data_IF_800456007936
#
_entry.id   IF_800456007936
#
_cell.length_a   1.000
_cell.length_b   1.000
_cell.length_c   1.000
_cell.angle_alpha   90.00
_cell.angle_beta   90.00
_cell.angle_gamma   90.00
#
_symmetry.space_group_name_H-M   'P 1'
#
loop_
_entity.id
_entity.type
_entity.pdbx_description
1 polymer ?
#
# COMPACT_ATOMS: atom_id res chain seq x y z
N UNK A 1 -7.61 22.73 -7.36
CA UNK A 1 -6.43 22.46 -6.36
C UNK A 1 -6.67 22.62 -5.00
N UNK A 2 -6.96 23.39 -4.19
CA UNK A 2 -7.38 23.81 -3.05
C UNK A 2 -7.98 22.27 -2.47
N UNK A 3 -8.84 21.75 -2.78
CA UNK A 3 -9.87 20.79 -2.24
C UNK A 3 -8.83 19.35 -1.90
N UNK A 4 -8.03 19.61 -3.44
CA UNK A 4 -6.99 18.07 -3.32
C UNK A 4 -5.58 18.27 -2.41
N UNK A 5 -5.30 19.40 -2.44
CA UNK A 5 -4.36 19.56 -1.13
C UNK A 5 -4.93 19.67 0.20
N UNK A 6 -5.93 19.74 0.58
CA UNK A 6 -6.64 19.96 1.95
C UNK A 6 -7.26 18.46 2.19
N UNK A 7 -7.65 17.63 1.26
CA UNK A 7 -7.52 15.82 1.50
C UNK A 7 -6.37 15.40 1.52
N UNK A 8 -5.39 15.68 0.90
CA UNK A 8 -3.95 15.28 1.28
C UNK A 8 -3.46 15.07 2.53
N UNK A 9 -3.52 16.67 2.81
CA UNK A 9 -3.24 16.97 4.41
C UNK A 9 -4.08 16.11 5.34
N UNK A 10 -5.34 15.82 5.57
CA UNK A 10 -5.80 14.75 5.88
C UNK A 10 -5.88 13.43 5.97
N UNK A 11 -5.29 12.82 5.03
CA UNK A 11 -5.48 11.71 4.48
C UNK A 11 -4.19 11.00 4.98
N UNK A 12 -3.07 11.48 4.79
CA UNK A 12 -1.66 11.63 5.66
C UNK A 12 -1.37 12.16 6.96
N UNK A 13 -2.26 12.51 7.77
CA UNK A 13 -2.20 13.08 8.87
C UNK A 13 -3.51 11.85 9.58
N UNK A 14 -4.34 11.55 9.53
CA UNK A 14 -5.15 10.08 9.76
C UNK A 14 -3.68 9.35 9.66
N UNK A 15 -3.37 8.43 8.64
CA UNK A 15 -2.05 7.55 8.71
C UNK A 15 -1.03 8.08 9.73
N UNK A 16 -0.70 8.94 10.21
CA UNK A 16 0.33 9.25 11.18
C UNK A 16 -0.11 9.20 12.32
N UNK A 17 -1.51 9.77 12.77
CA UNK A 17 -2.40 9.69 14.31
C UNK A 17 -2.65 8.00 14.08
N UNK A 18 -2.84 7.28 13.04
CA UNK A 18 -2.92 5.57 13.17
C UNK A 18 -1.56 4.93 13.65
N UNK A 19 -0.71 5.43 13.22
CA UNK A 19 0.87 4.75 12.95
C UNK A 19 1.03 5.27 14.40
N UNK A 20 0.77 5.71 15.10
CA UNK A 20 1.33 6.62 16.84
C UNK A 20 0.06 5.56 17.30
N UNK A 21 -0.51 5.49 17.33
CA UNK A 21 -1.82 4.97 18.22
C UNK A 21 -1.16 3.23 17.99
N UNK A 22 -1.09 2.97 17.01
CA UNK A 22 -1.08 0.83 16.81
C UNK A 22 0.59 1.03 17.56
N UNK A 23 1.78 1.85 17.29
CA UNK A 23 2.96 1.51 17.58
C UNK A 23 2.81 1.94 19.22
N UNK A 24 2.25 2.67 19.86
CA UNK A 24 1.87 2.78 21.31
C UNK A 24 1.05 1.72 21.81
N UNK A 25 0.27 0.91 21.34
CA UNK A 25 -0.45 -0.66 21.48
C UNK A 25 0.31 -1.87 21.20
N UNK A 26 0.81 -2.09 20.65
CA UNK A 26 0.78 -3.49 19.68
C UNK A 26 2.81 -3.22 19.97
N UNK A 27 3.53 -3.62 20.51
CA UNK A 27 4.86 -3.54 20.98
C UNK A 27 5.64 -4.67 19.84
N UNK A 28 5.09 -5.58 19.39
CA UNK A 28 5.85 -5.95 18.35
C UNK A 28 5.54 -5.55 16.46
N UNK A 29 4.80 -4.67 16.67
CA UNK A 29 4.93 -3.94 15.21
C UNK A 29 5.74 -2.42 15.71
N UNK A 30 6.08 -2.08 16.87
CA UNK A 30 6.63 -1.03 17.22
C UNK A 30 7.74 -0.50 16.12
N UNK A 31 9.01 -1.51 15.64
CA UNK A 31 9.86 -1.17 15.12
C UNK A 31 9.64 -0.95 13.85
N UNK A 32 8.44 -1.61 13.07
CA UNK A 32 7.78 -1.36 11.72
C UNK A 32 7.19 0.11 11.80
N UNK A 33 6.31 0.21 12.64
CA UNK A 33 5.65 2.03 12.46
C UNK A 33 6.24 3.14 13.29
N UNK A 34 7.92 2.78 13.82
CA UNK A 34 8.68 3.72 13.96
C UNK A 34 9.09 4.07 12.51
N UNK A 35 9.62 3.04 11.91
CA UNK A 35 10.56 3.02 10.61
C UNK A 35 8.73 4.37 9.48
N UNK A 36 8.11 3.70 9.52
CA UNK A 36 6.91 4.32 9.11
C UNK A 36 6.16 5.80 9.09
N UNK A 37 6.53 5.93 10.32
CA UNK A 37 6.58 7.42 11.19
C UNK A 37 7.08 8.81 9.83
N UNK A 38 8.34 8.46 10.18
CA UNK A 38 8.95 9.19 9.34
C UNK A 38 9.07 9.57 7.79
N UNK A 39 8.36 8.02 7.25
CA UNK A 39 8.10 7.80 5.98
C UNK A 39 6.86 8.36 5.52
N UNK A 40 5.94 8.54 6.10
CA UNK A 40 4.55 9.48 5.45
C UNK A 40 4.94 10.16 5.62
N UNK A 41 5.67 11.00 6.72
CA UNK A 41 6.27 12.42 6.64
C UNK A 41 6.50 12.56 5.24
N UNK A 42 7.71 11.92 4.86
CA UNK A 42 8.13 12.08 3.64
C UNK A 42 7.18 11.84 2.42
N UNK A 43 6.54 10.65 2.37
CA UNK A 43 5.06 10.49 1.62
C UNK A 43 4.18 11.95 1.27
N UNK A 44 4.30 12.36 2.66
CA UNK A 44 3.28 13.63 2.48
C UNK A 44 3.74 14.84 1.62
N UNK A 45 5.16 15.02 1.65
CA UNK A 45 5.81 15.77 1.12
C UNK A 45 5.99 15.59 -0.37
N UNK A 46 6.56 14.38 -0.67
CA UNK A 46 6.20 13.99 -2.23
C UNK A 46 4.81 14.06 -3.18
N UNK A 47 3.77 13.99 -2.03
CA UNK A 47 2.42 14.19 -2.62
C UNK A 47 1.66 15.68 -2.72
N UNK A 48 2.33 16.65 -1.63
CA UNK A 48 2.56 17.70 -2.00
C UNK A 48 2.89 18.06 -3.08
N UNK A 49 4.34 18.03 -3.12
CA UNK A 49 4.85 18.42 -3.97
C UNK A 49 4.40 18.44 -5.93
N UNK A 50 4.24 17.12 -5.72
CA UNK A 50 3.61 16.60 -6.78
C UNK A 50 2.02 17.06 -7.51
N UNK A 51 1.33 17.64 -6.55
CA UNK A 51 0.27 18.41 -7.16
C UNK A 51 0.11 20.36 -6.97
N UNK A 52 1.89 20.28 -6.39
CA UNK A 52 2.24 22.04 -6.55
C UNK A 52 2.73 22.15 -8.10
N UNK A 53 3.87 20.49 -8.48
CA UNK A 53 4.33 20.78 -9.49
C UNK A 53 4.37 19.81 -10.37
N UNK A 54 3.37 19.22 -11.02
CA UNK A 54 2.73 17.75 -11.41
C UNK A 54 3.84 17.48 -12.64
N UNK A 55 4.38 16.39 -12.69
CA UNK A 55 5.02 15.94 -13.79
C UNK A 55 4.22 15.54 -15.31
N UNK A 56 4.85 15.46 -16.18
CA UNK A 56 4.22 15.19 -17.45
C UNK A 56 4.13 13.64 -17.29
N UNK A 57 4.04 12.66 -17.93
CA UNK A 57 4.08 10.95 -17.77
C UNK A 57 5.14 10.71 -17.94
N UNK A 58 6.14 10.74 -19.55
CA UNK A 58 7.10 10.71 -20.00
C UNK A 58 8.45 11.31 -18.54
N UNK A 59 8.17 12.32 -18.04
CA UNK A 59 9.19 12.92 -16.54
C UNK A 59 8.87 12.38 -15.38
N UNK A 60 7.89 11.48 -15.02
CA UNK A 60 7.35 10.52 -13.99
C UNK A 60 8.45 9.96 -13.82
N UNK A 61 9.08 9.20 -13.95
CA UNK A 61 10.55 8.68 -12.97
C UNK A 61 11.79 9.31 -12.77
N UNK A 62 12.32 10.72 -13.26
CA UNK A 62 12.89 11.93 -13.26
C UNK A 62 12.46 12.14 -11.54
N UNK A 63 11.14 12.60 -11.93
CA UNK A 63 10.78 13.52 -10.93
C UNK A 63 10.50 12.87 -10.12
N UNK A 64 10.08 11.67 -9.61
CA UNK A 64 10.06 10.81 -8.44
C UNK A 64 11.80 10.62 -7.55
N UNK A 65 12.72 10.54 -9.02
CA UNK A 65 14.07 10.26 -8.26
C UNK A 65 14.51 11.65 -7.43
N UNK A 66 13.95 12.76 -8.31
CA UNK A 66 14.55 14.37 -7.94
C UNK A 66 13.84 14.87 -7.04
N UNK A 67 12.80 14.36 -6.45
CA UNK A 67 11.38 14.87 -5.40
C UNK A 67 10.87 14.44 -4.50
N UNK A 68 10.86 12.91 -4.76
CA UNK A 68 10.80 11.96 -3.56
C UNK A 68 11.76 10.79 -2.77
N UNK A 69 12.33 10.38 -3.53
CA UNK A 69 13.51 9.46 -3.36
C UNK A 69 13.81 10.07 -2.25
N UNK A 70 14.79 10.82 -2.16
CA UNK A 70 15.63 11.28 -1.60
C UNK A 70 15.33 11.38 -0.26
N UNK A 71 13.99 11.79 0.09
CA UNK A 71 13.55 11.40 1.50
C UNK A 71 13.39 10.44 1.83
N UNK A 72 12.76 9.36 1.01
CA UNK A 72 12.49 7.86 1.68
C UNK A 72 14.04 7.38 1.78
N UNK A 73 15.19 7.41 1.06
CA UNK A 73 16.50 7.15 1.11
C UNK A 73 16.94 7.63 2.65
N UNK A 74 16.90 8.91 2.63
CA UNK A 74 17.44 9.50 4.23
C UNK A 74 16.08 8.47 5.48
N UNK A 75 15.13 8.47 5.22
CA UNK A 75 14.21 8.23 6.39
C UNK A 75 15.18 6.38 6.37
N UNK A 76 15.30 5.90 5.28
CA UNK A 76 15.42 4.28 5.52
C UNK A 76 17.45 4.36 5.94
N UNK A 77 17.90 5.43 6.06
CA UNK A 77 18.94 5.11 6.29
C UNK A 77 19.05 5.71 7.70
N UNK A 78 18.18 6.43 8.37
CA UNK A 78 18.25 6.87 9.39
C UNK A 78 17.41 6.32 10.50
N UNK A 79 16.40 5.80 9.88
CA UNK A 79 15.08 5.43 11.62
C UNK A 79 14.98 3.55 10.63
N UNK A 80 15.89 3.28 9.30
CA UNK A 80 15.74 1.74 8.86
C UNK A 80 16.92 0.85 10.13
N UNK A 81 16.73 -0.50 9.54
CA UNK A 81 17.40 -1.45 10.36
C UNK A 81 18.88 -1.66 9.70
N UNK A 82 19.68 -1.79 10.46
CA UNK A 82 21.27 -2.26 9.35
C UNK A 82 20.95 -2.89 8.10
N UNK A 83 20.49 -3.84 8.02
CA UNK A 83 20.27 -4.74 6.59
C UNK A 83 19.54 -3.48 5.58
N UNK A 84 18.94 -2.72 5.96
CA UNK A 84 17.97 -1.68 5.12
C UNK A 84 18.83 -0.52 4.48
N UNK A 85 19.31 -0.29 5.72
CA UNK A 85 20.36 1.25 5.75
C UNK A 85 22.03 0.52 4.79
N UNK A 86 22.48 -0.41 4.71
CA UNK A 86 23.35 -0.74 4.04
C UNK A 86 22.42 -0.97 2.90
N UNK A 87 21.91 -1.54 2.56
CA UNK A 87 21.13 -1.58 1.47
C UNK A 87 21.07 -0.55 0.59
N UNK A 88 20.31 0.44 0.98
CA UNK A 88 20.09 1.85 0.47
C UNK A 88 20.98 2.70 0.12
N UNK A 89 22.26 2.47 1.27
CA UNK A 89 23.69 3.24 0.79
C UNK A 89 24.47 2.64 -0.04
N UNK A 90 24.11 1.11 -0.37
CA UNK A 90 24.84 0.56 -1.71
C UNK A 90 24.23 1.40 -3.18
N UNK A 91 22.66 1.49 -3.02
CA UNK A 91 22.24 1.96 -3.79
C UNK A 91 22.13 3.31 -4.38
N UNK A 92 22.64 3.79 -3.00
CA UNK A 92 23.09 5.46 -3.12
C UNK A 92 24.38 5.63 -3.93
N UNK A 93 25.15 5.15 -3.80
CA UNK A 93 26.66 4.80 -4.61
C UNK A 93 26.76 4.63 -6.01
N UNK A 94 25.88 3.42 -6.47
CA UNK A 94 26.27 2.49 -7.45
C UNK A 94 25.10 2.32 -8.12
N UNK A 95 23.76 2.46 -7.65
CA UNK A 95 22.54 2.12 -7.94
C UNK A 95 22.05 3.32 -9.23
N UNK A 96 21.18 2.47 -10.57
CA UNK A 96 20.45 2.98 -11.26
C UNK A 96 19.28 3.65 -10.79
N UNK A 97 18.93 4.80 -9.96
CA UNK A 97 17.84 4.94 -9.31
C UNK A 97 16.73 5.08 -10.20
N UNK A 98 17.25 5.89 -11.50
CA UNK A 98 15.77 6.14 -12.38
C UNK A 98 15.13 4.71 -13.26
N UNK A 99 16.21 3.90 -13.33
CA UNK A 99 16.07 2.28 -13.66
C UNK A 99 15.03 1.38 -12.87
N UNK A 100 15.49 1.70 -11.66
CA UNK A 100 14.40 1.27 -10.51
C UNK A 100 13.16 1.61 -10.41
N UNK A 101 12.68 2.91 -10.50
CA UNK A 101 11.67 3.68 -10.71
C UNK A 101 11.09 3.17 -11.81
N UNK A 102 11.47 3.55 -12.89
CA UNK A 102 11.10 2.94 -14.21
C UNK A 102 10.75 1.50 -14.24
N UNK A 103 11.33 1.31 -13.69
CA UNK A 103 11.26 -0.95 -14.06
C UNK A 103 9.91 -0.86 -13.34
N UNK A 104 10.11 -0.25 -11.86
CA UNK A 104 8.23 -0.35 -10.70
C UNK A 104 7.51 0.25 -11.80
N UNK A 105 7.31 1.47 -12.19
CA UNK A 105 6.34 2.50 -13.03
C UNK A 105 5.92 1.36 -14.43
N UNK A 106 6.79 0.43 -15.13
CA UNK A 106 6.63 -0.01 -15.77
C UNK A 106 5.33 -1.60 -15.74
N UNK A 107 5.97 -1.70 -14.26
CA UNK A 107 4.90 -2.59 -13.60
C UNK A 107 5.89 -4.21 -13.83
N UNK A 108 7.07 -3.94 -13.80
CA UNK A 108 8.22 -5.49 -13.70
C UNK A 108 8.44 -5.49 -12.37
N UNK A 109 8.56 -6.75 -11.99
CA UNK A 109 8.95 -7.50 -11.09
C UNK A 109 10.09 -7.08 -10.20
N UNK A 110 10.02 -6.72 -9.13
CA UNK A 110 11.34 -6.35 -8.42
C UNK A 110 10.86 -6.45 -6.79
N UNK A 111 12.20 -6.93 -6.40
CA UNK A 111 12.04 -7.70 -4.55
C UNK A 111 13.22 -6.62 -3.88
N UNK A 112 13.21 -6.62 -2.56
CA UNK A 112 13.72 -6.38 -1.39
C UNK A 112 13.46 -4.35 -1.68
N UNK A 113 15.19 -4.05 -1.38
CA UNK A 113 15.05 -3.05 -1.40
C UNK A 113 15.09 -2.04 -2.56
N UNK A 114 14.63 -3.02 -3.89
CA UNK A 114 14.45 -1.72 -5.09
C UNK A 114 13.06 -1.56 -5.03
N UNK A 115 12.39 -2.64 -5.04
CA UNK A 115 10.78 -2.54 -4.96
C UNK A 115 10.24 -1.77 -3.70
N UNK A 116 11.28 -1.51 -2.87
CA UNK A 116 10.62 -1.00 -1.03
C UNK A 116 11.14 0.80 -1.53
N UNK A 117 12.21 0.89 -2.50
CA UNK A 117 12.78 2.33 -3.00
C UNK A 117 11.71 2.73 -3.73
N UNK A 118 11.69 2.22 -4.63
CA UNK A 118 10.61 2.44 -6.03
C UNK A 118 8.94 2.83 -5.67
N UNK A 119 8.62 1.88 -4.81
CA UNK A 119 6.72 1.66 -4.08
C UNK A 119 7.13 2.73 -2.99
N UNK A 120 7.69 3.17 -2.33
CA UNK A 120 8.09 4.45 -0.93
C UNK A 120 8.02 5.68 -1.64
N UNK A 121 8.68 5.81 -2.75
CA UNK A 121 8.73 7.47 -3.89
C UNK A 121 8.09 7.34 -4.80
N UNK A 122 7.51 6.27 -5.50
CA UNK A 122 6.09 6.60 -6.56
C UNK A 122 5.19 6.61 -5.84
N UNK A 123 4.74 5.55 -4.83
CA UNK A 123 2.98 5.35 -4.82
C UNK A 123 2.66 7.09 -4.05
N UNK A 124 3.50 7.88 -3.54
CA UNK A 124 2.39 9.31 -2.98
C UNK A 124 2.69 10.05 -4.13
N UNK A 125 3.47 10.55 -5.10
CA UNK A 125 3.12 10.66 -6.67
C UNK A 125 1.88 10.28 -7.78
N UNK A 126 1.46 9.11 -7.46
CA UNK A 126 0.23 8.35 -8.46
C UNK A 126 -0.71 8.54 -7.10
N UNK A 127 -0.66 8.48 -6.39
CA UNK A 127 -1.66 8.70 -5.37
C UNK A 127 -2.35 10.22 -5.41
N UNK A 128 -1.24 11.14 -5.74
CA UNK A 128 -1.52 12.87 -5.95
C UNK A 128 -2.51 13.07 -6.83
N UNK A 129 -1.54 12.18 -8.20
CA UNK A 129 -2.10 12.61 -9.80
C UNK A 129 -2.68 11.18 -10.66
N UNK A 130 -3.97 10.98 -10.20
CA UNK A 130 -4.94 10.32 -10.90
C UNK A 130 -4.89 9.77 -12.06
N UNK A 131 -4.60 11.01 -12.78
CA UNK A 131 -4.40 10.79 -14.03
C UNK A 131 -3.23 10.39 -14.93
N UNK A 132 -2.35 11.11 -14.26
CA UNK A 132 -0.64 10.53 -14.67
C UNK A 132 -0.70 9.14 -14.53
N UNK A 133 -1.38 8.56 -13.39
CA UNK A 133 -1.24 7.22 -12.61
C UNK A 133 -2.42 6.30 -13.86
N UNK A 134 -2.98 7.11 -14.53
CA UNK A 134 -3.92 6.07 -15.46
C UNK A 134 -3.09 6.17 -16.93
N UNK A 135 -2.02 6.73 -17.27
CA UNK A 135 -1.10 6.77 -18.32
C UNK A 135 -0.39 5.35 -18.37
N UNK A 136 -0.17 4.52 -16.93
CA UNK A 136 0.71 3.49 -16.84
C UNK A 136 -0.16 2.59 -16.92
N UNK A 137 -1.75 2.43 -17.21
CA UNK A 137 -2.41 0.91 -17.35
C UNK A 137 -1.98 0.84 -18.96
N UNK A 138 -1.60 -0.36 -18.45
CA UNK A 138 -1.44 -1.37 -19.54
C UNK A 138 -3.16 -1.85 -20.42
N UNK A 139 -3.03 -2.71 -21.38
CA UNK A 139 -4.47 -3.06 -21.92
C UNK A 139 -4.60 -4.20 -21.35
N UNK A 140 -5.78 -4.13 -21.21
CA UNK A 140 -6.52 -5.36 -20.84
C UNK A 140 -6.57 -5.44 -19.45
N UNK A 141 -7.42 -4.85 -18.44
CA UNK A 141 -7.01 -4.49 -17.20
C UNK A 141 -8.74 -5.29 -16.79
N UNK A 142 -8.56 -6.77 -15.91
CA UNK A 142 -10.16 -7.10 -15.20
C UNK A 142 -10.31 -6.68 -14.36
N UNK A 143 -11.38 -6.90 -13.79
CA UNK A 143 -12.13 -6.77 -11.88
C UNK A 143 -10.75 -6.71 -11.24
N UNK A 144 -9.98 -7.76 -11.10
CA UNK A 144 -8.87 -8.12 -10.20
C UNK A 144 -7.82 -6.93 -10.38
N UNK A 145 -7.44 -6.20 -11.34
CA UNK A 145 -6.47 -4.87 -11.47
C UNK A 145 -6.95 -3.82 -11.25
N UNK A 146 -6.70 -3.01 -10.75
CA UNK A 146 -6.64 -1.34 -10.39
C UNK A 146 -7.38 -0.75 -11.99
N UNK A 147 -8.10 -0.45 -12.35
CA UNK A 147 -9.19 0.30 -13.00
C UNK A 147 -8.47 1.69 -13.51
N UNK A 148 -8.02 2.00 -12.66
CA UNK A 148 -6.86 3.56 -13.01
C UNK A 148 -5.43 3.07 -13.30
N UNK A 149 -4.92 2.11 -12.38
CA UNK A 149 -3.33 2.14 -13.07
C UNK A 149 -2.95 0.76 -13.55
N UNK A 150 -3.64 0.37 -13.52
CA UNK A 150 -3.54 -1.64 -13.68
C UNK A 150 -3.11 -1.91 -12.63
N UNK A 151 -2.70 -1.54 -11.42
CA UNK A 151 -1.90 -2.26 -10.36
C UNK A 151 -2.71 -2.96 -9.56
N UNK A 152 -1.96 -4.08 -9.29
CA UNK A 152 -2.57 -5.02 -8.10
C UNK A 152 -3.23 -4.96 -7.15
N UNK A 153 -4.01 -5.21 -6.43
CA UNK A 153 -4.07 -5.07 -4.87
C UNK A 153 -3.61 -4.92 -3.89
N UNK A 154 -3.25 -4.09 -3.19
CA UNK A 154 -2.34 -4.26 -1.73
C UNK A 154 -3.28 -4.86 -0.59
N UNK A 155 -4.39 -4.56 -0.21
CA UNK A 155 -5.24 -4.71 0.67
C UNK A 155 -7.13 -4.70 0.20
N UNK A 156 -7.53 -4.99 0.88
CA UNK A 156 -9.39 -5.09 0.98
C UNK A 156 -9.96 -4.58 2.50
N UNK A 157 -11.11 -4.10 2.21
CA UNK A 157 -11.77 -3.15 2.90
C UNK A 157 -12.88 -3.39 3.01
N UNK A 158 -13.45 -3.73 3.80
CA UNK A 158 -15.29 -3.82 4.17
C UNK A 158 -15.77 -2.48 4.84
N UNK A 159 -16.40 -1.11 3.83
CA UNK A 159 -16.80 0.03 4.41
C UNK A 159 -17.71 -0.01 4.98
N UNK A 160 -18.06 1.09 5.53
CA UNK A 160 -19.78 1.22 6.05
C UNK A 160 -20.43 1.74 4.58
N UNK A 161 -21.56 0.93 4.79
CA UNK A 161 -22.57 1.27 3.45
C UNK A 161 -23.45 2.47 3.88
N UNK A 162 -23.27 3.11 4.82
CA UNK A 162 -24.34 3.95 5.48
C UNK A 162 -26.01 3.53 5.79
N UNK A 163 -25.79 2.42 5.35
CA UNK A 163 -27.56 1.52 5.46
C UNK A 163 -27.18 0.01 6.06
N UNK A 164 -27.79 -0.04 7.46
CA UNK A 164 -27.90 -0.90 8.52
C UNK A 164 -28.28 -2.43 7.57
N UNK A 165 -29.11 -2.13 6.31
CA UNK A 165 -29.96 -3.68 6.10
C UNK A 165 -28.51 -4.53 4.74
N UNK A 166 -27.86 -3.32 4.36
CA UNK A 166 -27.12 -3.46 3.11
C UNK A 166 -25.53 -4.28 3.66
N UNK A 167 -25.08 -5.01 2.82
CA UNK A 167 -23.73 -5.62 3.05
C UNK A 167 -22.80 -4.69 2.11
N UNK A 168 -21.88 -4.52 3.50
CA UNK A 168 -21.02 -3.18 2.41
C UNK A 168 -20.28 -3.65 0.91
N UNK A 169 -19.79 -3.63 -0.32
CA UNK A 169 -18.86 -3.82 -0.69
C UNK A 169 -18.00 -4.36 -0.64
N UNK A 170 -17.07 -5.60 -0.78
CA UNK A 170 -15.64 -5.64 -1.03
C UNK A 170 -14.85 -4.85 -1.64
N UNK A 171 -14.15 -3.80 -1.21
CA UNK A 171 -13.36 -2.72 -1.65
C UNK A 171 -12.07 -3.27 -1.33
N UNK A 172 -11.01 -3.10 -3.05
CA UNK A 172 -9.61 -3.31 -2.69
C UNK A 172 -9.15 -1.85 -2.70
N UNK A 173 -7.90 -1.92 -2.31
CA UNK A 173 -7.13 -0.59 -2.43
C UNK A 173 -5.64 -1.15 -3.39
N UNK A 174 -5.15 0.06 -4.33
CA UNK A 174 -4.45 -0.21 -5.44
C UNK A 174 -2.96 -0.42 -4.58
N UNK A 175 -2.26 -1.40 -4.67
CA UNK A 175 -0.60 -0.97 -4.04
C UNK A 175 0.41 -0.14 -4.67
N UNK A 176 -0.38 0.85 -5.62
CA UNK A 176 0.56 1.85 -6.53
C UNK A 176 0.27 3.41 -6.62
N UNK A 177 -0.92 2.80 -6.75
CA UNK A 177 -1.56 4.46 -6.66
C UNK A 177 -2.94 5.21 -5.87
N UNK A 178 -3.13 3.76 -4.49
CA UNK A 178 -3.78 3.79 -3.39
C UNK A 178 -6.05 4.06 -4.14
N UNK A 179 -5.93 4.27 -4.91
CA UNK A 179 -7.41 4.19 -5.91
C UNK A 179 -8.10 3.17 -5.29
N UNK A 180 -9.39 3.08 -5.11
CA UNK A 180 -10.26 2.21 -4.58
C UNK A 180 -11.23 1.65 -5.68
N UNK A 181 -11.28 0.67 -5.52
CA UNK A 181 -12.57 -0.22 -6.45
C UNK A 181 -12.87 -1.63 -5.94
N UNK A 182 -14.18 -1.66 -6.35
CA UNK A 182 -14.97 -2.94 -6.04
C UNK A 182 -14.72 -4.14 -6.13
N UNK A 183 -14.48 -5.64 -6.16
CA UNK A 183 -14.47 -6.55 -6.50
C UNK A 183 -15.85 -7.36 -5.71
N UNK A 184 -16.45 -8.97 -6.03
CA UNK A 184 -17.17 -9.18 -5.77
C UNK A 184 -16.50 -10.12 -4.24
N UNK A 185 -16.78 -9.76 -3.27
CA UNK A 185 -16.81 -10.70 -2.02
C UNK A 185 -16.41 -11.96 -1.78
N UNK A 186 -17.11 -12.91 -2.92
CA UNK A 186 -16.37 -14.51 -2.97
C UNK A 186 -15.84 -14.59 -4.53
N UNK A 187 -14.67 -13.57 -4.57
CA UNK A 187 -13.47 -13.79 -5.47
C UNK A 187 -12.32 -13.25 -5.27
N UNK A 188 -11.26 -14.27 -5.46
CA UNK A 188 -10.11 -14.80 -5.01
C UNK A 188 -9.43 -13.33 -5.97
N UNK A 189 -8.70 -12.22 -4.85
CA UNK A 189 -8.14 -11.12 -5.94
C UNK A 189 -7.08 -11.33 -6.79
N UNK A 190 -6.85 -12.59 -6.98
CA UNK A 190 -5.03 -13.22 -7.19
C UNK A 190 -5.63 -13.89 -8.55
N UNK A 191 -6.44 -14.82 -8.55
CA UNK A 191 -6.44 -15.89 -9.40
C UNK A 191 -7.54 -15.79 -10.21
N UNK A 192 -9.13 -15.42 -9.17
CA UNK A 192 -10.59 -15.02 -9.74
C UNK A 192 -11.10 -16.47 -9.72
N UNK A 193 -10.93 -17.39 -8.67
CA UNK A 193 -11.65 -18.22 -8.04
C UNK A 193 -12.94 -17.90 -7.32
N UNK A 194 -13.89 -18.42 -7.05
CA UNK A 194 -15.13 -17.85 -6.80
C UNK A 194 -15.73 -19.03 -5.70
N UNK A 195 -15.28 -20.19 -5.34
CA UNK A 195 -15.55 -20.68 -4.55
C UNK A 195 -15.06 -20.78 -2.81
N UNK A 196 -16.55 -20.49 -2.09
CA UNK A 196 -16.32 -20.19 -1.16
C UNK A 196 -15.38 -21.50 -0.22
N UNK A 197 -15.58 -22.45 -0.48
CA UNK A 197 -14.52 -24.01 -0.26
C UNK A 197 -13.48 -23.60 -0.21
N UNK A 198 -12.94 -22.70 -1.24
CA UNK A 198 -11.35 -22.79 -1.48
C UNK A 198 -11.04 -21.14 -1.03
N UNK A 199 -11.71 -20.53 0.03
CA UNK A 199 -11.33 -19.41 0.38
C UNK A 199 -11.10 -19.82 1.97
N UNK A 200 -9.98 -19.74 2.20
CA UNK A 200 -10.13 -20.26 4.27
C UNK A 200 -9.91 -18.33 4.65
N UNK A 201 -10.62 -18.32 5.85
CA UNK A 201 -10.65 -16.79 6.05
C UNK A 201 -9.39 -17.06 7.79
N UNK A 202 -8.45 -16.32 7.44
CA UNK A 202 -7.46 -16.48 8.49
C UNK A 202 -7.51 -15.23 9.65
N UNK A 203 -7.64 -15.25 10.68
CA UNK A 203 -8.05 -14.32 12.23
C UNK A 203 -7.59 -14.43 13.02
N UNK A 204 -7.07 -13.61 13.90
CA UNK A 204 -7.63 -13.37 15.78
C UNK A 204 -8.18 -12.43 15.53
N UNK A 205 -9.26 -12.90 16.42
CA UNK A 205 -10.56 -11.95 16.53
C UNK A 205 -10.47 -11.02 17.96
N UNK A 206 -9.33 -11.82 18.67
CA UNK A 206 -8.72 -11.21 19.95
C UNK A 206 -8.31 -10.26 20.31
N UNK A 207 -6.81 -10.22 19.38
CA UNK A 207 -6.08 -9.51 18.93
C UNK A 207 -6.24 -8.41 17.57
N UNK A 208 -6.70 -8.59 17.02
CA UNK A 208 -7.22 -8.17 15.49
C UNK A 208 -8.66 -8.30 15.33
N UNK A 209 -9.76 -7.80 16.12
CA UNK A 209 -11.05 -8.06 15.91
C UNK A 209 -11.55 -7.73 14.36
N UNK A 210 -10.71 -6.33 13.64
CA UNK A 210 -11.41 -6.01 12.73
C UNK A 210 -10.32 -6.20 11.00
N UNK A 211 -9.20 -7.08 11.66
CA UNK A 211 -8.42 -7.80 10.07
C UNK A 211 -8.21 -9.07 10.13
N UNK A 212 -8.47 -9.42 9.15
CA UNK A 212 -8.29 -11.01 8.44
C UNK A 212 -7.81 -11.30 7.36
N UNK A 213 -7.05 -12.48 7.12
CA UNK A 213 -6.69 -12.79 6.28
C UNK A 213 -7.82 -13.13 5.32
N UNK A 214 -7.94 -13.10 3.97
CA UNK A 214 -8.77 -14.20 2.94
C UNK A 214 -7.98 -14.50 2.05
N UNK A 215 -7.85 -15.90 2.20
CA UNK A 215 -6.58 -16.85 1.67
C UNK A 215 -7.22 -17.36 0.82
N UNK A 216 -6.59 -18.08 -0.51
CA UNK A 216 -6.81 -18.66 -1.86
C UNK A 216 -6.34 -20.09 -1.78
N UNK A 217 -6.87 -21.18 -1.70
CA UNK A 217 -5.85 -22.58 -2.03
C UNK A 217 -6.00 -22.98 -3.37
N UNK A 218 -6.27 -22.07 -4.23
CA UNK A 218 -5.99 -22.36 -5.74
C UNK A 218 -4.45 -21.93 -6.19
N UNK A 219 -4.24 -20.43 -6.01
CA UNK A 219 -2.95 -19.77 -6.70
C UNK A 219 -2.15 -19.14 -5.24
N UNK A 220 -2.45 -19.92 -3.62
CA UNK A 220 -2.06 -19.92 -2.86
C UNK A 220 -1.54 -18.49 -2.42
N UNK A 221 -2.45 -17.47 -3.17
CA UNK A 221 -2.18 -16.14 -2.67
C UNK A 221 -3.35 -15.53 -1.68
N UNK A 222 -2.88 -14.59 -0.82
CA UNK A 222 -3.78 -14.42 0.31
C UNK A 222 -3.87 -12.52 0.22
N UNK A 223 -5.10 -11.83 0.40
CA UNK A 223 -4.76 -10.68 0.94
C UNK A 223 -5.30 -10.32 1.98
N UNK A 224 -4.70 -9.47 3.23
CA UNK A 224 -5.30 -8.81 4.25
C UNK A 224 -6.82 -7.98 3.55
N UNK A 225 -7.82 -7.85 4.48
CA UNK A 225 -8.94 -7.51 4.71
C UNK A 225 -8.72 -6.49 6.25
N UNK A 226 -9.05 -5.46 5.99
CA UNK A 226 -9.71 -4.74 7.36
C UNK A 226 -11.47 -4.18 7.21
N UNK A 227 -11.93 -4.63 8.22
CA UNK A 227 -13.14 -4.40 8.51
C UNK A 227 -13.41 -3.37 9.38
N UNK A 228 -13.75 -1.39 8.61
CA UNK A 228 -13.75 -0.83 9.21
C UNK A 228 -15.15 -0.66 9.88
N UNK A 229 -16.00 -1.64 9.77
CA UNK A 229 -17.12 -1.41 10.41
C UNK A 229 -16.86 -2.24 11.89
N UNK A 230 -15.71 -2.59 12.32
CA UNK A 230 -15.35 -3.17 13.29
C UNK A 230 -14.71 -1.92 14.16
N UNK A 231 -13.76 -1.73 13.34
CA UNK A 231 -13.31 -0.60 14.19
C UNK A 231 -13.23 0.76 13.14
N UNK A 232 -14.10 1.93 13.54
CA UNK A 232 -14.42 2.66 12.47
C UNK A 232 -12.93 3.78 12.47
N UNK A 233 -12.11 3.67 13.17
CA UNK A 233 -10.74 4.06 13.09
C UNK A 233 -9.66 3.84 12.49
N UNK A 234 -10.26 2.46 12.12
CA UNK A 234 -8.87 2.01 11.37
C UNK A 234 -8.41 2.51 10.06
N UNK A 235 -7.23 3.16 10.07
CA UNK A 235 -6.45 3.09 8.50
C UNK A 235 -6.07 2.15 7.79
N UNK A 236 -6.87 1.83 6.89
CA UNK A 236 -6.54 0.65 6.35
C UNK A 236 -4.74 0.25 5.61
N UNK A 237 -4.12 1.02 5.19
CA UNK A 237 -2.67 0.79 4.69
C UNK A 237 -1.77 1.00 6.18
N UNK A 238 -2.21 1.48 7.30
CA UNK A 238 -1.59 1.55 8.66
C UNK A 238 -1.96 0.10 9.39
N UNK A 239 -3.09 -0.23 9.56
CA UNK A 239 -3.80 -1.27 10.28
C UNK A 239 -3.10 -2.77 9.75
N UNK A 240 -2.76 -2.74 7.99
CA UNK A 240 -1.84 -3.54 7.41
C UNK A 240 -0.47 -4.18 8.13
N UNK A 241 0.11 -2.94 8.24
CA UNK A 241 1.38 -2.93 8.79
C UNK A 241 1.62 -3.58 10.09
N UNK A 242 0.63 -3.07 10.95
CA UNK A 242 0.56 -3.98 12.15
C UNK A 242 -0.35 -5.42 12.37
N UNK A 243 -0.39 -5.96 11.24
CA UNK A 243 -0.58 -7.69 11.15
C UNK A 243 0.02 -8.47 10.86
N UNK A 244 1.60 -8.09 11.52
CA UNK A 244 2.45 -9.08 11.14
C UNK A 244 2.41 -10.62 11.94
N UNK A 245 1.64 -10.95 12.72
CA UNK A 245 1.24 -11.88 13.19
C UNK A 245 0.58 -12.67 12.60
N UNK A 246 -0.22 -11.91 11.87
CA UNK A 246 -1.57 -12.50 10.70
C UNK A 246 -0.37 -13.36 9.82
N UNK A 247 0.25 -12.34 9.19
CA UNK A 247 1.15 -12.68 7.50
C UNK A 247 2.23 -13.54 8.32
N UNK A 248 2.64 -14.31 9.58
CA UNK A 248 3.51 -14.93 9.92
C UNK A 248 2.35 -16.15 9.52
N UNK A 249 1.34 -16.40 10.19
CA UNK A 249 0.52 -17.44 10.32
C UNK A 249 0.24 -17.86 8.92
N UNK A 250 0.03 -16.88 7.73
CA UNK A 250 -0.26 -17.13 6.77
C UNK A 250 0.92 -17.88 5.54
N UNK A 251 2.13 -17.33 6.05
CA UNK A 251 3.42 -17.91 5.23
C UNK A 251 3.67 -19.13 6.19
N UNK A 252 3.43 -20.09 7.30
CA UNK A 252 3.63 -20.99 7.97
C UNK A 252 2.94 -21.85 7.39
N UNK A 253 1.18 -21.57 6.74
CA UNK A 253 0.48 -22.38 6.07
C UNK A 253 0.97 -22.62 4.45
N UNK A 254 1.91 -22.01 4.32
CA UNK A 254 2.54 -21.75 2.62
C UNK A 254 1.72 -21.14 1.84
N UNK A 255 1.16 -19.57 2.25
CA UNK A 255 0.35 -18.86 1.15
C UNK A 255 1.37 -17.22 1.51
N UNK A 256 1.18 -17.04 0.12
CA UNK A 256 2.27 -15.25 -0.18
C UNK A 256 1.84 -14.14 -1.18
#
# INVERSE_FOLDING_TARGET
>A
MTALVADGVTIYGERRERARELGARLDFAEQTLQLYLPLVDAQERAFERALATPPAADDLASFVVRDALPAVMEVAVAAGTERLREAVLLRFHDGDLEGIVEAWLAGEDQDGTDAFLARASASPVLEALPDVAATLRMSETDDRHCPRCGGLPQLAVFGETGEALLTSPRKLVCSRCANEWVLSRMTCASCGETSGAKMPILSDVELFPHLRIDACEICRRYLITVDRRKDPRAVPIVDELAALPLDLIAAERGYT
#
